data_IF_670585373808
#
_entry.id   IF_670585373808
#
_cell.length_a   1.000
_cell.length_b   1.000
_cell.length_c   1.000
_cell.angle_alpha   90.00
_cell.angle_beta   90.00
_cell.angle_gamma   90.00
#
_symmetry.space_group_name_H-M   'P 1'
#
loop_
_entity.id
_entity.type
_entity.pdbx_description
1 polymer ?
#
# COMPACT_ATOMS: atom_id res chain seq x y z
N UNK A 1 -21.36 -33.04 -24.09
CA UNK A 1 -20.39 -32.35 -24.04
C UNK A 1 -21.39 -30.89 -23.69
N UNK A 2 -21.18 -30.28 -22.79
CA UNK A 2 -20.29 -29.79 -21.78
C UNK A 2 -21.39 -28.84 -20.83
N UNK A 3 -21.04 -29.28 -19.13
CA UNK A 3 -19.83 -28.53 -18.47
C UNK A 3 -19.81 -27.22 -18.53
N UNK A 4 -20.20 -26.58 -17.11
CA UNK A 4 -20.02 -24.97 -16.75
C UNK A 4 -20.86 -24.21 -15.93
N UNK A 5 -21.19 -24.39 -14.98
CA UNK A 5 -20.66 -23.91 -13.48
C UNK A 5 -20.96 -22.62 -12.50
N UNK A 6 -22.07 -23.06 -12.11
CA UNK A 6 -23.30 -21.76 -11.38
C UNK A 6 -21.95 -21.64 -9.88
N UNK A 7 -21.78 -20.49 -10.34
CA UNK A 7 -20.97 -19.63 -9.31
C UNK A 7 -21.33 -19.78 -7.87
N UNK A 8 -21.39 -20.75 -6.97
CA UNK A 8 -21.50 -20.55 -5.36
C UNK A 8 -21.24 -19.49 -4.78
N UNK A 9 -22.21 -18.44 -3.99
CA UNK A 9 -21.81 -17.51 -3.45
C UNK A 9 -21.95 -18.27 -1.79
N UNK A 10 -21.09 -17.72 -1.42
CA UNK A 10 -20.76 -18.34 0.29
C UNK A 10 -21.89 -17.89 0.66
N UNK A 11 -23.14 -18.59 1.10
CA UNK A 11 -23.83 -18.19 2.31
C UNK A 11 -22.91 -18.07 3.75
N UNK A 12 -23.22 -16.57 4.06
CA UNK A 12 -22.73 -16.17 5.56
C UNK A 12 -23.62 -16.57 6.42
N UNK A 13 -23.36 -17.53 7.26
CA UNK A 13 -23.83 -18.35 7.97
C UNK A 13 -24.38 -17.31 9.68
N UNK A 14 -25.57 -16.64 9.32
CA UNK A 14 -26.01 -15.70 10.34
C UNK A 14 -26.58 -16.94 11.56
N UNK A 15 -25.13 -16.46 12.49
CA UNK A 15 -25.44 -17.22 13.79
C UNK A 15 -26.54 -16.43 14.52
N UNK A 16 -27.60 -17.56 15.00
CA UNK A 16 -28.74 -17.11 16.30
C UNK A 16 -28.25 -16.30 17.58
N UNK A 17 -28.50 -15.44 17.61
CA UNK A 17 -28.72 -14.97 19.31
C UNK A 17 -27.59 -14.96 20.22
N UNK A 18 -26.04 -14.55 19.65
CA UNK A 18 -25.40 -14.02 20.71
C UNK A 18 -26.26 -12.84 21.34
N UNK A 19 -26.90 -13.08 22.59
CA UNK A 19 -26.91 -11.69 23.69
C UNK A 19 -25.92 -11.07 23.76
N UNK A 20 -25.53 -9.80 22.99
CA UNK A 20 -24.53 -9.09 23.05
C UNK A 20 -24.52 -8.28 24.75
N UNK A 21 -23.46 -8.36 24.82
CA UNK A 21 -22.99 -7.42 26.41
C UNK A 21 -23.66 -6.49 26.15
N UNK A 22 -24.47 -5.84 27.21
CA UNK A 22 -25.32 -4.68 27.32
C UNK A 22 -23.80 -3.38 26.92
N UNK A 23 -22.91 -3.68 27.64
CA UNK A 23 -21.91 -2.59 27.78
C UNK A 23 -21.20 -2.70 26.49
N UNK A 24 -21.03 -3.68 25.81
CA UNK A 24 -20.38 -3.94 24.44
C UNK A 24 -21.59 -3.09 23.22
N UNK A 25 -22.51 -3.28 23.22
CA UNK A 25 -23.40 -2.38 22.60
C UNK A 25 -23.85 -1.09 22.89
N UNK A 26 -23.61 -0.91 24.02
CA UNK A 26 -23.24 0.77 24.44
C UNK A 26 -21.99 1.46 24.13
N UNK A 27 -21.13 0.63 24.34
CA UNK A 27 -19.90 1.02 23.19
C UNK A 27 -19.69 1.25 21.42
N UNK A 28 -20.52 0.59 20.90
CA UNK A 28 -20.69 0.65 19.66
C UNK A 28 -21.49 1.33 19.26
N UNK A 29 -22.48 1.56 20.18
CA UNK A 29 -23.28 3.27 20.33
C UNK A 29 -22.23 4.76 20.49
N UNK A 30 -21.90 4.50 21.32
CA UNK A 30 -20.68 5.50 21.75
C UNK A 30 -19.61 5.98 20.20
N UNK A 31 -19.35 4.72 19.66
CA UNK A 31 -18.00 4.66 18.91
C UNK A 31 -18.76 5.96 17.74
N UNK A 32 -20.29 5.32 17.47
CA UNK A 32 -20.78 5.45 16.16
C UNK A 32 -21.81 7.13 16.20
N UNK A 33 -21.49 7.04 17.44
CA UNK A 33 -22.05 9.14 18.09
C UNK A 33 -20.53 9.77 18.26
N UNK A 34 -19.58 9.25 18.20
CA UNK A 34 -18.03 10.08 18.02
C UNK A 34 -18.17 9.97 16.92
N UNK A 35 -17.92 9.12 16.02
CA UNK A 35 -17.54 9.10 14.75
C UNK A 35 -18.51 10.19 14.07
N UNK A 36 -19.98 10.04 14.23
CA UNK A 36 -20.67 11.11 13.75
C UNK A 36 -20.53 12.72 13.84
N UNK A 37 -20.20 12.86 15.40
CA UNK A 37 -19.95 14.31 15.75
C UNK A 37 -18.49 14.47 15.65
N UNK A 38 -16.99 13.75 14.94
CA UNK A 38 -16.23 14.23 14.93
C UNK A 38 -15.33 14.28 16.27
N UNK A 39 -15.80 13.36 16.97
CA UNK A 39 -15.05 13.46 18.27
C UNK A 39 -14.21 11.84 18.68
N UNK A 40 -13.22 12.32 19.60
CA UNK A 40 -12.32 10.97 19.73
C UNK A 40 -12.68 10.04 20.67
N UNK A 41 -12.55 9.05 20.11
CA UNK A 41 -13.29 7.61 21.01
C UNK A 41 -12.93 7.62 22.35
N UNK A 42 -11.63 8.00 22.28
CA UNK A 42 -10.25 7.50 23.22
C UNK A 42 -10.80 8.55 24.82
N UNK A 43 -10.87 9.72 24.20
CA UNK A 43 -11.43 10.73 25.10
C UNK A 43 -12.50 10.30 25.96
N UNK A 44 -13.89 10.14 24.70
CA UNK A 44 -15.29 9.51 25.15
C UNK A 44 -15.24 8.35 26.03
N UNK A 45 -14.13 7.65 26.07
CA UNK A 45 -14.28 6.25 27.13
C UNK A 45 -13.21 6.70 28.43
N UNK A 46 -12.76 7.49 28.07
CA UNK A 46 -12.02 7.99 29.43
C UNK A 46 -13.03 8.81 30.20
N UNK A 47 -14.12 9.34 30.05
CA UNK A 47 -15.29 10.41 30.63
C UNK A 47 -16.63 9.34 30.60
N UNK A 48 -16.66 8.48 30.12
CA UNK A 48 -17.88 8.21 30.59
C UNK A 48 -17.20 6.64 31.03
N UNK A 49 -18.27 6.16 31.88
CA UNK A 49 -18.00 4.80 32.87
C UNK A 49 -18.28 3.56 31.90
N UNK A 50 -18.58 2.49 32.58
CA UNK A 50 -19.18 1.13 32.12
C UNK A 50 -20.66 1.13 32.66
N UNK A 51 -20.80 2.11 33.16
CA UNK A 51 -22.33 2.28 33.89
C UNK A 51 -23.28 3.15 32.86
N UNK A 52 -22.43 3.82 32.18
CA UNK A 52 -22.96 5.07 31.25
C UNK A 52 -23.31 4.31 29.34
N UNK A 53 -22.28 3.18 29.72
CA UNK A 53 -22.34 2.65 28.66
C UNK A 53 -23.77 1.46 28.21
N UNK A 54 -23.89 1.16 29.45
CA UNK A 54 -25.34 0.14 29.72
C UNK A 54 -26.44 1.17 29.75
N UNK A 55 -26.80 2.28 30.36
CA UNK A 55 -27.52 3.24 29.42
C UNK A 55 -28.00 3.36 28.62
N UNK A 56 -26.72 4.02 27.98
CA UNK A 56 -26.88 4.09 26.15
C UNK A 56 -26.96 2.77 25.37
N UNK A 57 -27.30 1.88 26.12
CA UNK A 57 -27.57 0.21 25.64
C UNK A 57 -28.79 0.06 25.34
N UNK A 58 -29.64 1.06 26.62
CA UNK A 58 -30.99 1.12 26.75
C UNK A 58 -31.98 2.03 25.72
N UNK A 59 -30.75 2.75 25.50
CA UNK A 59 -31.34 4.15 24.70
C UNK A 59 -30.09 4.76 24.12
N UNK A 60 -30.86 4.09 23.06
CA UNK A 60 -29.94 4.72 21.87
C UNK A 60 -29.14 6.12 21.26
N UNK A 61 -30.14 7.57 21.80
CA UNK A 61 -30.30 8.23 21.43
C UNK A 61 -29.82 9.02 22.21
N UNK A 62 -29.66 8.56 23.63
CA UNK A 62 -28.46 9.09 24.31
C UNK A 62 -26.73 9.21 24.38
N UNK A 63 -26.37 8.18 23.51
CA UNK A 63 -24.98 8.34 22.86
C UNK A 63 -24.74 9.68 22.15
N UNK A 64 -26.15 10.09 20.90
CA UNK A 64 -25.57 11.37 20.23
C UNK A 64 -25.61 12.58 21.23
N UNK A 65 -26.45 12.59 21.49
CA UNK A 65 -26.80 13.88 23.48
C UNK A 65 -25.83 13.80 23.86
N UNK A 66 -25.42 12.86 24.49
CA UNK A 66 -24.03 12.79 25.02
C UNK A 66 -22.51 12.87 24.62
N UNK A 67 -22.51 13.13 23.36
CA UNK A 67 -21.04 13.13 22.91
C UNK A 67 -21.18 14.40 22.59
N UNK A 68 -22.64 14.68 22.19
CA UNK A 68 -22.53 16.20 21.80
C UNK A 68 -22.34 16.83 22.57
N UNK A 69 -23.10 16.90 23.37
CA UNK A 69 -22.94 18.21 24.87
C UNK A 69 -21.74 17.67 25.61
N UNK A 70 -20.90 16.79 25.49
CA UNK A 70 -19.83 16.69 25.95
C UNK A 70 -18.65 17.36 25.32
N UNK A 71 -18.73 17.19 23.99
CA UNK A 71 -17.93 17.94 22.59
C UNK A 71 -17.98 18.91 23.21
N UNK A 72 -19.45 19.91 23.29
CA UNK A 72 -19.68 21.28 23.17
C UNK A 72 -18.81 21.92 24.55
N UNK A 73 -19.13 21.36 25.52
CA UNK A 73 -18.51 21.41 27.14
C UNK A 73 -16.97 21.44 26.91
N UNK A 74 -15.92 20.83 26.68
CA UNK A 74 -15.13 20.64 26.11
C UNK A 74 -14.30 19.04 26.76
N UNK A 75 -15.00 18.40 27.62
CA UNK A 75 -15.22 17.47 28.73
C UNK A 75 -14.56 16.21 27.57
N UNK A 76 -14.70 15.92 25.98
CA UNK A 76 -13.76 15.14 25.45
C UNK A 76 -13.64 16.10 24.27
N UNK A 77 -12.32 15.57 23.36
CA UNK A 77 -11.92 16.05 22.11
C UNK A 77 -12.48 15.70 21.57
N UNK A 78 -12.23 16.90 20.46
CA UNK A 78 -12.76 16.37 18.74
C UNK A 78 -11.28 15.32 18.46
N UNK A 79 -11.96 14.48 17.42
CA UNK A 79 -11.10 13.79 17.03
C UNK A 79 -9.72 14.47 15.79
N UNK A 80 -8.54 14.26 16.27
CA UNK A 80 -7.44 15.30 15.30
C UNK A 80 -7.88 14.74 13.67
N UNK A 81 -7.92 15.28 12.71
CA UNK A 81 -8.09 14.66 11.48
C UNK A 81 -6.96 13.66 11.34
N UNK A 82 -7.11 13.03 10.00
CA UNK A 82 -6.18 11.97 9.92
C UNK A 82 -5.05 12.42 9.11
N UNK A 83 -3.92 12.30 9.77
CA UNK A 83 -2.91 12.44 9.34
C UNK A 83 -2.19 12.17 7.80
N UNK A 84 -2.02 13.63 6.69
CA UNK A 84 -1.77 12.83 5.38
C UNK A 84 -1.15 11.81 5.38
N UNK A 85 -1.11 10.76 4.65
CA UNK A 85 -0.35 9.49 4.52
C UNK A 85 1.19 10.27 3.71
N UNK A 86 2.05 9.10 4.86
CA UNK A 86 3.53 9.58 4.30
C UNK A 86 3.90 9.70 2.99
N UNK A 87 4.13 10.45 2.49
CA UNK A 87 4.90 10.64 0.91
C UNK A 87 5.52 9.25 0.64
N UNK A 88 4.85 8.69 -0.37
CA UNK A 88 5.77 7.31 -0.86
C UNK A 88 7.04 7.41 -0.56
N UNK A 89 8.25 6.50 0.36
CA UNK A 89 9.47 6.56 0.50
C UNK A 89 9.85 6.42 -1.15
N UNK A 90 11.07 7.66 -1.67
CA UNK A 90 11.53 7.63 -2.83
C UNK A 90 12.15 6.17 -2.97
N UNK A 91 12.10 5.72 -4.03
CA UNK A 91 12.37 4.37 -4.08
C UNK A 91 14.16 4.92 -4.69
N UNK A 92 15.19 4.31 -4.33
CA UNK A 92 16.69 4.72 -4.60
C UNK A 92 16.47 4.30 -5.73
N UNK A 93 16.83 5.25 -6.90
CA UNK A 93 16.34 5.83 -8.43
C UNK A 93 17.03 4.54 -9.60
N UNK A 94 17.72 3.43 -8.84
CA UNK A 94 18.35 2.43 -9.05
C UNK A 94 19.47 2.50 -10.01
N UNK A 95 19.76 1.67 -10.62
CA UNK A 95 21.55 1.38 -11.20
C UNK A 95 21.32 1.76 -12.53
N UNK A 96 20.32 2.39 -13.03
CA UNK A 96 19.53 2.57 -14.27
C UNK A 96 19.24 4.24 -14.88
N UNK A 97 19.06 4.65 -13.40
CA UNK A 97 18.76 6.04 -13.34
C UNK A 97 19.58 7.47 -14.04
N UNK A 98 21.16 7.18 -14.10
CA UNK A 98 21.34 8.26 -14.31
C UNK A 98 22.36 7.92 -16.15
N UNK A 99 21.95 6.81 -16.50
CA UNK A 99 21.61 6.32 -17.76
C UNK A 99 21.08 7.27 -19.14
N UNK A 100 21.45 7.79 -19.93
CA UNK A 100 20.84 8.09 -21.49
C UNK A 100 20.24 7.46 -21.62
N UNK A 101 19.23 5.98 -21.80
CA UNK A 101 18.52 5.24 -22.43
C UNK A 101 17.56 5.87 -23.05
N UNK A 102 16.95 5.17 -23.95
CA UNK A 102 15.65 5.54 -24.64
C UNK A 102 14.30 4.79 -23.94
N UNK A 103 13.24 4.97 -24.50
CA UNK A 103 12.23 4.23 -23.81
C UNK A 103 12.44 2.36 -24.54
N UNK A 104 12.96 2.53 -25.56
CA UNK A 104 12.66 1.05 -26.17
C UNK A 104 13.87 0.06 -25.50
N UNK A 105 15.13 1.04 -25.26
CA UNK A 105 16.20 0.30 -24.25
C UNK A 105 15.44 -0.15 -22.53
N UNK A 106 14.53 0.74 -22.33
CA UNK A 106 13.90 0.69 -21.02
C UNK A 106 13.17 -0.47 -20.88
N UNK A 107 12.23 -0.81 -22.45
CA UNK A 107 11.51 -2.08 -22.45
C UNK A 107 12.02 -3.28 -22.52
N UNK A 108 13.49 -2.96 -23.60
CA UNK A 108 14.07 -4.73 -23.73
C UNK A 108 14.88 -4.90 -22.37
N UNK A 109 15.48 -3.88 -21.44
CA UNK A 109 15.44 -4.17 -20.33
C UNK A 109 14.94 -5.20 -19.50
N UNK A 110 13.64 -4.35 -19.59
CA UNK A 110 12.43 -4.86 -18.40
C UNK A 110 12.33 -5.93 -18.54
N UNK A 111 11.97 -6.33 -19.97
CA UNK A 111 11.39 -7.60 -20.56
C UNK A 111 12.72 -8.74 -20.07
N UNK A 112 13.71 -8.77 -20.23
CA UNK A 112 14.48 -9.67 -20.21
C UNK A 112 14.95 -9.95 -18.67
N UNK A 113 15.02 -9.12 -17.20
CA UNK A 113 14.76 -9.40 -16.16
C UNK A 113 13.75 -9.37 -15.13
N UNK A 114 12.53 -9.29 -15.91
CA UNK A 114 11.16 -9.95 -15.37
C UNK A 114 11.42 -10.82 -14.87
N UNK A 115 10.83 -10.95 -13.62
CA UNK A 115 10.50 -12.33 -12.57
C UNK A 115 12.05 -12.96 -12.23
N UNK A 116 13.30 -12.66 -12.82
CA UNK A 116 14.28 -12.70 -12.56
C UNK A 116 14.86 -12.76 -10.86
N UNK A 117 15.11 -13.45 -10.36
CA UNK A 117 15.60 -13.57 -9.23
C UNK A 117 16.85 -12.75 -8.72
N UNK A 118 17.80 -12.98 -9.77
CA UNK A 118 18.87 -12.22 -10.28
C UNK A 118 18.86 -10.59 -10.67
N UNK A 119 17.83 -10.09 -10.12
CA UNK A 119 17.15 -8.92 -11.03
C UNK A 119 18.40 -7.55 -10.83
N UNK A 120 18.55 -7.26 -9.61
CA UNK A 120 19.39 -6.54 -9.09
C UNK A 120 20.55 -6.40 -9.39
N UNK A 121 20.96 -7.43 -9.34
CA UNK A 121 22.59 -7.86 -10.06
C UNK A 121 22.68 -7.71 -11.57
N UNK A 122 22.00 -7.98 -12.05
CA UNK A 122 21.85 -7.78 -13.69
C UNK A 122 21.85 -6.45 -14.14
N UNK A 123 20.84 -5.87 -13.38
CA UNK A 123 20.87 -4.35 -14.00
C UNK A 123 22.01 -3.40 -13.30
N UNK A 124 22.74 -3.60 -12.53
CA UNK A 124 23.77 -3.06 -11.67
C UNK A 124 25.12 -3.34 -12.95
N UNK A 125 25.75 -4.88 -13.29
CA UNK A 125 26.08 -5.34 -14.40
C UNK A 125 25.99 -4.93 -15.65
N UNK A 126 24.07 -4.62 -15.85
CA UNK A 126 24.23 -4.04 -17.42
C UNK A 126 24.64 -2.46 -17.57
N UNK A 127 24.85 -1.12 -16.39
CA UNK A 127 25.18 -0.40 -15.63
C UNK A 127 26.51 -0.41 -16.28
N UNK A 128 27.11 -1.12 -15.43
CA UNK A 128 28.50 -1.41 -15.59
C UNK A 128 29.19 -1.51 -17.09
N UNK A 129 28.32 -2.38 -17.47
CA UNK A 129 28.87 -2.61 -19.32
C UNK A 129 28.65 -1.45 -20.27
N UNK A 130 27.73 -0.46 -19.91
CA UNK A 130 27.44 0.69 -20.89
C UNK A 130 28.37 1.72 -20.54
N UNK A 131 28.96 1.63 -19.00
CA UNK A 131 29.70 2.89 -18.80
C UNK A 131 31.21 2.42 -19.40
N UNK A 132 31.51 1.36 -19.04
CA UNK A 132 32.60 0.74 -19.89
C UNK A 132 32.70 0.70 -21.08
N UNK A 133 32.06 0.66 -22.02
CA UNK A 133 31.77 0.53 -23.13
C UNK A 133 31.80 2.49 -23.91
N UNK A 134 31.51 2.51 -23.12
CA UNK A 134 31.00 4.16 -23.44
C UNK A 134 32.41 5.29 -22.62
N UNK A 135 33.29 4.63 -22.80
CA UNK A 135 34.79 5.44 -21.56
C UNK A 135 35.16 5.11 -22.67
N UNK A 136 35.35 3.39 -23.15
CA UNK A 136 35.99 3.30 -24.32
C UNK A 136 36.07 4.01 -26.06
N UNK A 137 35.05 4.60 -25.81
CA UNK A 137 34.73 4.98 -27.35
C UNK A 137 35.36 6.40 -27.35
N UNK A 138 36.16 7.04 -28.15
CA UNK A 138 36.71 8.11 -28.52
C UNK A 138 35.65 9.18 -28.90
N UNK A 139 34.97 9.40 -29.88
CA UNK A 139 33.76 10.18 -30.54
C UNK A 139 32.80 10.46 -29.13
N UNK A 140 32.92 11.52 -28.43
CA UNK A 140 31.85 11.63 -27.72
C UNK A 140 30.52 11.57 -28.22
N UNK A 141 29.68 11.78 -29.27
CA UNK A 141 28.52 11.73 -29.61
C UNK A 141 28.06 10.32 -30.24
N UNK A 142 29.13 9.26 -30.05
CA UNK A 142 29.01 7.85 -30.34
C UNK A 142 28.87 7.69 -29.07
N UNK A 143 29.48 7.75 -27.68
CA UNK A 143 29.64 7.22 -26.32
C UNK A 143 28.45 6.50 -26.01
N UNK A 144 26.83 7.09 -25.72
CA UNK A 144 25.98 6.36 -25.29
C UNK A 144 25.34 4.97 -26.53
N UNK A 145 25.68 5.42 -27.69
CA UNK A 145 25.30 4.47 -28.57
C UNK A 145 26.26 2.83 -28.21
N UNK A 146 27.61 3.50 -27.86
CA UNK A 146 28.16 2.24 -28.13
C UNK A 146 28.24 1.83 -26.95
N UNK A 147 27.97 2.42 -25.82
CA UNK A 147 27.17 1.96 -24.10
C UNK A 147 26.29 0.58 -24.04
N UNK A 148 25.22 1.66 -24.68
CA UNK A 148 24.22 0.94 -25.04
C UNK A 148 23.76 -0.77 -25.44
N UNK A 149 24.79 -0.31 -26.80
CA UNK A 149 25.20 -1.70 -28.08
C UNK A 149 25.80 -2.46 -27.18
N UNK A 150 26.85 -2.45 -26.32
CA UNK A 150 27.93 -3.33 -25.51
C UNK A 150 26.84 -3.78 -24.22
N UNK A 151 25.82 -3.38 -23.34
CA UNK A 151 25.29 -3.76 -22.30
C UNK A 151 24.24 -4.28 -23.32
N UNK A 152 23.55 -4.18 -24.32
CA UNK A 152 22.32 -4.94 -24.47
C UNK A 152 22.27 -6.53 -24.94
N UNK A 153 24.04 -6.39 -25.98
CA UNK A 153 24.63 -7.79 -26.63
C UNK A 153 24.80 -8.46 -24.91
N UNK A 154 25.25 -7.71 -24.14
CA UNK A 154 25.91 -8.54 -22.83
C UNK A 154 24.33 -9.13 -22.12
N UNK A 155 23.39 -8.23 -22.11
CA UNK A 155 22.38 -8.87 -21.34
C UNK A 155 21.98 -9.75 -22.45
N UNK A 156 21.56 -9.88 -23.14
CA UNK A 156 20.94 -10.97 -24.62
C UNK A 156 21.86 -12.26 -23.93
N UNK A 157 23.23 -12.26 -24.09
CA UNK A 157 23.87 -13.37 -23.88
C UNK A 157 23.87 -14.08 -22.30
N UNK A 158 23.64 -12.96 -21.78
CA UNK A 158 23.50 -13.65 -20.25
C UNK A 158 21.79 -13.94 -19.85
N UNK A 159 21.30 -13.64 -20.59
CA UNK A 159 19.26 -14.17 -20.44
C UNK A 159 19.12 -15.19 -20.91
N UNK A 160 19.82 -15.25 -22.66
CA UNK A 160 19.76 -16.15 -23.10
C UNK A 160 20.52 -17.23 -23.30
N UNK A 161 21.57 -17.78 -22.04
CA UNK A 161 22.28 -18.73 -21.68
C UNK A 161 21.51 -19.60 -20.67
N UNK A 162 20.91 -18.86 -19.84
CA UNK A 162 20.12 -19.16 -18.56
C UNK A 162 18.63 -19.53 -19.02
N UNK A 163 18.02 -19.85 -20.11
CA UNK A 163 17.16 -20.75 -20.74
C UNK A 163 17.48 -22.35 -21.03
N UNK A 164 18.40 -22.60 -20.96
CA UNK A 164 18.93 -24.14 -21.26
C UNK A 164 19.21 -25.12 -19.86
N UNK A 165 18.55 -24.61 -18.87
CA UNK A 165 18.76 -25.97 -18.02
C UNK A 165 17.72 -26.06 -17.16
#
# INVERSE_FOLDING_TARGET
MQLGASKSTPKVASFPGEVACPKAVGRQRLEAACDRHGACLESALDWYTEDCLEDMADNPDLADLAVADALQQGMIREASPPEPPPPPEREDPGPLADLPMLHGDWTFVLARVQGRSDRAELLKEYANRWLEASAAEPIPHKRDNRGRRAANIWLREETDHGRHN
#
